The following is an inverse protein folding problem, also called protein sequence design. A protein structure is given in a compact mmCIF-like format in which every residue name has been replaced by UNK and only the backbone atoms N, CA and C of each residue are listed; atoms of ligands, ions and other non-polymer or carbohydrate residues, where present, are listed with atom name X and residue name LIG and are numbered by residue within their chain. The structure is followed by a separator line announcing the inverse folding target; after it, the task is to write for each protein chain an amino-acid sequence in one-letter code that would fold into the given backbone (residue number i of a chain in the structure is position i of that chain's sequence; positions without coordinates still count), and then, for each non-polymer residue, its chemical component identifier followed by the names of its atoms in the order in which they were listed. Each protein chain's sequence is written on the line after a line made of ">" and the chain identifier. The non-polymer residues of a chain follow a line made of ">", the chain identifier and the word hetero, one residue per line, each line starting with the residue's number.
data_IF_307842381306
#
_entry.id   IF_307842381306
#
_cell.length_a   1.000
_cell.length_b   1.000
_cell.length_c   1.000
_cell.angle_alpha   90.00
_cell.angle_beta   90.00
_cell.angle_gamma   90.00
#
_symmetry.space_group_name_H-M   'P 1'
#
loop_
_entity.id
_entity.type
_entity.pdbx_description
1 polymer ?
#
# COMPACT_ATOMS: atom_id res chain seq x y z
N UNK A 1 15.83 5.55 16.30
CA UNK A 1 16.16 4.41 16.60
C UNK A 1 16.70 3.95 15.44
N UNK A 2 17.78 3.14 15.31
CA UNK A 2 18.17 2.61 14.20
C UNK A 2 18.63 1.19 14.40
N UNK A 3 17.48 0.65 13.43
CA UNK A 3 17.34 -0.85 13.04
C UNK A 3 18.37 -0.82 12.28
N UNK A 4 19.28 -1.71 12.44
CA UNK A 4 20.83 -2.68 11.11
C UNK A 4 19.92 -3.59 11.60
N UNK A 5 20.00 -3.51 9.51
CA UNK A 5 19.38 -4.84 8.84
C UNK A 5 20.73 -4.86 8.29
N UNK A 6 21.54 -6.12 8.61
CA UNK A 6 22.18 -7.19 7.90
C UNK A 6 21.43 -7.87 6.71
N UNK A 7 21.40 -7.88 5.51
CA UNK A 7 21.48 -8.96 4.49
C UNK A 7 20.15 -9.79 4.31
N UNK A 8 19.36 -9.09 3.92
CA UNK A 8 18.19 -9.80 3.35
C UNK A 8 19.02 -9.89 1.69
N UNK A 9 18.89 -11.41 1.78
CA UNK A 9 19.96 -11.79 0.48
C UNK A 9 19.08 -13.34 0.04
N UNK A 10 18.85 -13.51 -1.09
CA UNK A 10 18.40 -14.57 -2.12
C UNK A 10 18.45 -16.12 -1.53
N UNK A 11 16.96 -16.51 -1.88
CA UNK A 11 16.04 -17.09 -1.21
C UNK A 11 17.06 -18.70 -1.15
N UNK A 12 17.95 -18.71 -2.64
CA UNK A 12 18.91 -20.12 -2.52
C UNK A 12 20.15 -19.84 -2.13
N UNK A 13 20.31 -18.94 -0.82
CA UNK A 13 21.63 -18.88 -0.52
C UNK A 13 20.98 -18.51 1.12
N UNK A 14 20.42 -19.40 2.12
CA UNK A 14 20.48 -19.35 3.26
C UNK A 14 20.64 -17.85 4.12
N UNK A 15 20.26 -16.94 3.90
CA UNK A 15 21.40 -16.12 4.23
C UNK A 15 20.28 -15.48 5.47
N UNK A 16 21.18 -15.52 7.02
CA UNK A 16 20.48 -14.98 8.17
C UNK A 16 20.61 -13.93 8.35
N UNK A 17 19.25 -13.10 8.88
CA UNK A 17 19.77 -11.57 8.95
C UNK A 17 19.16 -11.84 10.60
N UNK A 18 19.86 -11.09 11.28
CA UNK A 18 19.48 -10.59 12.72
C UNK A 18 18.69 -8.90 12.81
N UNK A 19 18.20 -9.01 13.81
CA UNK A 19 17.70 -7.89 13.57
C UNK A 19 17.36 -7.75 15.45
N UNK A 20 18.19 -6.72 15.54
CA UNK A 20 18.50 -6.28 17.31
C UNK A 20 17.60 -5.18 17.58
N UNK A 21 16.46 -5.34 18.30
CA UNK A 21 16.13 -4.24 19.20
C UNK A 21 16.59 -3.83 20.21
N UNK A 22 16.72 -2.29 19.97
CA UNK A 22 17.68 -1.13 20.66
C UNK A 22 16.73 -0.59 21.66
N UNK A 23 15.56 -0.77 21.78
CA UNK A 23 14.46 -0.33 22.56
C UNK A 23 13.80 -1.54 23.60
N UNK A 24 13.26 -1.15 24.77
CA UNK A 24 12.16 -2.00 25.12
C UNK A 24 10.82 -2.39 24.56
N UNK A 25 10.33 -1.75 23.33
CA UNK A 25 9.20 -2.03 22.80
C UNK A 25 9.84 -1.26 21.07
N UNK A 26 9.87 -2.23 20.33
CA UNK A 26 10.25 -1.96 18.79
C UNK A 26 8.95 -3.29 18.14
N UNK A 27 8.27 -2.46 17.01
CA UNK A 27 7.73 -2.84 16.25
C UNK A 27 8.26 -2.78 14.57
N UNK A 28 8.17 -3.83 13.87
CA UNK A 28 8.59 -4.05 12.28
C UNK A 28 7.50 -4.71 11.56
N UNK A 29 7.89 -4.15 10.45
CA UNK A 29 7.15 -4.68 9.24
C UNK A 29 8.71 -5.67 8.49
N UNK A 30 8.25 -6.97 8.17
CA UNK A 30 8.85 -7.59 7.31
C UNK A 30 8.23 -8.06 6.15
N UNK A 31 8.47 -7.28 5.28
CA UNK A 31 8.25 -7.52 3.56
C UNK A 31 9.01 -8.29 2.69
N UNK A 32 8.26 -8.90 1.82
CA UNK A 32 9.13 -9.86 1.11
C UNK A 32 8.58 -10.00 -0.53
N UNK A 33 9.39 -10.58 -1.47
CA UNK A 33 8.66 -11.08 -2.57
C UNK A 33 9.79 -11.72 -3.07
N UNK A 34 9.37 -12.32 -3.69
CA UNK A 34 9.66 -13.57 -5.06
C UNK A 34 10.74 -12.28 -6.35
N UNK A 35 12.58 -12.77 -6.43
CA UNK A 35 13.11 -12.09 -7.35
C UNK A 35 14.07 -12.49 -7.65
N UNK A 36 14.66 -12.87 -8.96
CA UNK A 36 15.18 -13.66 -9.87
C UNK A 36 16.84 -13.12 -9.55
N UNK A 37 16.86 -11.88 -9.24
CA UNK A 37 18.27 -11.21 -9.23
C UNK A 37 18.56 -10.80 -8.36
N UNK A 38 19.83 -10.85 -7.73
CA UNK A 38 20.70 -10.50 -6.61
C UNK A 38 20.64 -9.32 -6.71
N UNK A 39 19.99 -8.61 -5.42
CA UNK A 39 19.84 -7.17 -4.91
C UNK A 39 21.23 -6.86 -3.94
N UNK A 40 21.49 -5.69 -3.95
CA UNK A 40 22.69 -4.95 -3.19
C UNK A 40 21.42 -4.58 -1.47
N UNK A 41 22.16 -4.84 -0.32
CA UNK A 41 21.46 -3.87 0.96
C UNK A 41 21.85 -2.68 0.68
N UNK A 42 20.65 -1.86 1.16
CA UNK A 42 20.29 -0.43 1.23
C UNK A 42 19.33 0.22 2.14
N UNK A 43 19.51 1.28 2.37
CA UNK A 43 18.96 1.83 3.92
C UNK A 43 18.41 2.82 2.91
N UNK A 44 16.89 2.86 3.51
CA UNK A 44 16.30 4.41 3.19
C UNK A 44 15.67 5.20 4.78
N UNK A 45 16.20 6.38 4.80
CA UNK A 45 16.17 7.32 5.66
C UNK A 45 14.62 7.77 5.73
N UNK A 46 14.20 8.13 6.86
CA UNK A 46 13.37 8.58 7.27
C UNK A 46 12.69 9.84 6.01
N UNK A 47 14.05 10.44 5.80
CA UNK A 47 14.05 12.26 5.10
C UNK A 47 14.11 12.14 4.00
N UNK A 48 14.35 10.80 3.33
CA UNK A 48 14.47 10.84 2.05
C UNK A 48 13.36 10.13 1.31
N UNK A 49 11.96 9.76 1.89
CA UNK A 49 10.87 8.80 1.95
C UNK A 49 9.86 10.42 0.95
N UNK A 50 9.64 10.42 -0.26
CA UNK A 50 8.25 10.99 -0.77
C UNK A 50 7.22 10.93 -0.46
N UNK A 51 6.54 12.15 0.12
CA UNK A 51 5.60 12.74 0.39
C UNK A 51 4.35 13.10 -0.04
N UNK A 52 3.18 12.60 -0.24
CA UNK A 52 2.32 13.32 -1.29
C UNK A 52 0.99 13.48 -0.64
N UNK A 53 0.22 14.43 -0.61
CA UNK A 53 -0.74 14.46 -0.15
C UNK A 53 -1.90 14.36 -1.43
N UNK A 54 -3.09 13.89 -1.50
CA UNK A 54 -4.24 14.01 -2.41
C UNK A 54 -5.49 13.73 -1.65
N UNK A 55 -6.95 13.98 -2.86
CA UNK A 55 -7.95 14.49 -2.20
C UNK A 55 -7.83 15.45 -1.68
N UNK A 56 -9.55 15.55 -1.04
CA UNK A 56 -9.95 16.36 -0.24
C UNK A 56 -10.92 15.99 1.30
N UNK A 57 -11.19 16.98 1.79
CA UNK A 57 -12.26 16.46 3.10
C UNK A 57 -13.39 16.37 2.50
N UNK A 58 -13.71 17.29 1.33
CA UNK A 58 -15.02 17.48 0.84
C UNK A 58 -15.37 16.29 -0.15
N UNK A 59 -14.53 15.70 -1.12
CA UNK A 59 -14.59 14.49 -1.34
C UNK A 59 -14.56 13.01 -0.17
N UNK A 60 -13.84 13.54 0.62
CA UNK A 60 -13.57 12.13 1.89
C UNK A 60 -13.01 11.38 1.48
N UNK A 61 -11.70 12.30 0.71
CA UNK A 61 -10.63 10.77 -0.13
C UNK A 61 -9.62 11.81 0.86
N UNK A 62 -9.27 12.91 1.53
CA UNK A 62 -8.08 13.56 1.86
C UNK A 62 -6.90 11.97 2.55
N UNK A 63 -5.83 12.45 2.05
CA UNK A 63 -4.59 11.35 1.92
C UNK A 63 -3.66 11.61 1.85
N UNK A 64 -2.57 11.70 3.37
CA UNK A 64 -1.05 11.45 3.30
C UNK A 64 -0.72 9.84 2.72
N UNK A 65 0.33 9.76 1.90
CA UNK A 65 1.07 8.92 1.54
C UNK A 65 2.59 9.08 1.44
N UNK A 66 3.23 8.02 2.12
CA UNK A 66 4.78 8.15 2.50
C UNK A 66 5.56 6.79 1.35
N UNK A 67 5.92 7.04 0.24
CA UNK A 67 6.41 5.94 -0.73
C UNK A 67 7.82 5.78 -0.11
N UNK A 68 7.82 4.68 0.78
CA UNK A 68 9.09 4.11 1.38
C UNK A 68 9.92 3.28 0.00
N UNK A 69 8.99 2.91 -0.83
CA UNK A 69 10.16 1.86 -1.81
C UNK A 69 9.33 2.76 -2.79
N UNK A 70 9.14 3.27 -3.46
CA UNK A 70 8.43 4.44 -4.38
C UNK A 70 9.10 4.07 -6.22
N UNK A 71 8.74 4.98 -6.65
CA UNK A 71 9.60 5.15 -8.27
C UNK A 71 10.94 5.16 -7.97
N UNK A 72 11.21 6.33 -6.84
CA UNK A 72 12.78 6.79 -6.75
C UNK A 72 13.75 5.44 -6.50
N UNK A 73 13.13 4.26 -6.41
CA UNK A 73 13.65 3.19 -5.79
C UNK A 73 13.65 2.29 -6.87
N UNK A 74 13.58 2.14 -7.66
CA UNK A 74 12.79 1.35 -9.06
C UNK A 74 14.15 0.78 -9.55
N UNK A 75 15.40 1.03 -9.20
CA UNK A 75 16.35 -0.01 -9.84
C UNK A 75 17.22 -0.58 -8.54
N UNK A 76 16.73 -0.82 -7.08
CA UNK A 76 17.16 -1.17 -6.07
C UNK A 76 16.53 -1.71 -5.46
N UNK A 77 15.03 -2.25 -5.46
CA UNK A 77 14.12 -3.43 -4.95
C UNK A 77 13.23 -4.16 -5.79
N UNK A 78 13.89 -4.66 -7.02
CA UNK A 78 13.11 -5.90 -7.37
C UNK A 78 11.36 -5.04 -7.68
N UNK A 79 11.06 -6.36 -7.26
CA UNK A 79 9.30 -5.74 -7.24
C UNK A 79 8.69 -4.96 -6.58
N UNK A 80 9.27 -4.96 -5.28
CA UNK A 80 8.56 -4.49 -4.14
C UNK A 80 8.03 -2.80 -4.62
N UNK A 81 6.90 -2.72 -4.54
CA UNK A 81 6.49 -1.69 -3.72
C UNK A 81 6.26 -1.00 -2.53
N UNK A 82 6.42 -0.39 -1.07
CA UNK A 82 5.89 -0.34 0.35
C UNK A 82 5.90 1.16 0.17
N UNK A 83 4.75 1.07 0.77
CA UNK A 83 4.19 2.75 1.16
C UNK A 83 3.30 2.95 2.38
N UNK A 84 3.15 3.59 3.24
CA UNK A 84 2.41 4.20 4.48
C UNK A 84 1.25 5.03 3.71
N UNK A 85 -0.09 4.67 4.51
CA UNK A 85 -1.45 5.55 4.01
C UNK A 85 -1.57 5.88 5.22
N UNK A 86 -1.86 7.49 5.12
CA UNK A 86 -2.89 8.12 6.38
C UNK A 86 -4.04 8.52 6.05
N UNK A 87 -5.17 8.48 6.53
CA UNK A 87 -6.21 9.14 6.42
C UNK A 87 -6.10 10.35 6.92
N UNK A 88 -5.96 11.74 6.31
CA UNK A 88 -6.03 13.01 7.27
C UNK A 88 -7.71 13.26 7.02
N UNK A 89 -7.76 13.54 8.48
CA UNK A 89 -9.32 13.82 8.91
C UNK A 89 -9.68 12.28 9.07
N UNK A 90 -10.87 12.83 10.15
CA UNK A 90 -11.92 11.27 10.24
C UNK A 90 -12.93 11.47 9.25
N UNK A 91 -13.15 10.00 8.90
CA UNK A 91 -13.91 8.87 8.62
C UNK A 91 -13.75 9.14 6.74
N UNK A 92 -12.46 8.85 6.58
CA UNK A 92 -12.51 8.83 5.09
C UNK A 92 -12.18 7.96 4.15
N UNK A 93 -12.31 7.81 2.86
CA UNK A 93 -12.03 6.93 2.09
C UNK A 93 -10.69 6.60 1.92
N UNK A 94 -10.13 5.17 1.31
CA UNK A 94 -8.88 4.99 0.38
C UNK A 94 -9.20 3.71 -0.42
N UNK A 95 -7.95 3.87 -1.37
CA UNK A 95 -8.10 2.79 -2.57
C UNK A 95 -9.44 3.48 -3.07
N UNK A 96 -9.48 4.54 -3.06
CA UNK A 96 -11.05 5.25 -3.78
C UNK A 96 -10.35 6.06 -4.92
N UNK A 97 -10.51 6.14 -6.67
CA UNK A 97 -11.62 5.39 -6.69
C UNK A 97 -11.68 4.21 -6.79
N UNK A 98 -12.56 3.06 -6.61
CA UNK A 98 -12.42 1.07 -6.75
C UNK A 98 -11.34 1.12 -7.77
N UNK A 99 -10.35 0.34 -7.40
CA UNK A 99 -9.18 -0.13 -8.68
C UNK A 99 -8.70 -1.63 -7.74
N UNK A 100 -8.45 -2.27 -9.30
CA UNK A 100 -7.87 -3.58 -9.22
C UNK A 100 -6.63 -3.51 -9.84
N UNK A 101 -5.49 -4.81 -9.60
CA UNK A 101 -4.43 -4.83 -10.09
C UNK A 101 -4.59 -6.56 -10.17
N UNK A 102 -5.48 -6.98 -10.27
CA UNK A 102 -4.92 -8.27 -10.28
C UNK A 102 -4.65 -9.26 -11.80
N UNK A 103 -4.98 -8.51 -13.28
CA UNK A 103 -4.75 -9.28 -14.18
C UNK A 103 -3.38 -8.26 -14.76
N UNK A 104 -2.35 -9.24 -15.65
CA UNK A 104 -1.95 -8.65 -16.63
C UNK A 104 -2.62 -8.55 -17.95
N UNK A 105 -2.66 -7.11 -18.23
CA UNK A 105 -3.43 -6.99 -19.74
C UNK A 105 -2.84 -5.46 -19.85
N UNK A 106 -1.34 -5.31 -20.16
CA UNK A 106 -0.82 -3.88 -20.32
C UNK A 106 -1.75 -3.52 -22.06
N UNK A 107 -1.93 -1.87 -21.83
CA UNK A 107 -1.43 -0.79 -20.80
C UNK A 107 -2.25 -0.46 -19.72
N UNK A 108 -3.35 -1.75 -19.97
CA UNK A 108 -4.80 -1.37 -18.75
C UNK A 108 -4.67 -1.23 -17.51
N UNK A 109 -3.44 -2.59 -16.79
CA UNK A 109 -3.64 -3.36 -15.77
C UNK A 109 -2.17 -4.29 -15.58
N UNK A 110 -1.64 -4.42 -14.54
CA UNK A 110 -0.53 -5.43 -14.08
C UNK A 110 -1.22 -5.94 -12.82
N UNK A 111 -0.48 -7.48 -12.98
CA UNK A 111 -0.68 -7.97 -11.61
C UNK A 111 0.13 -8.03 -10.86
N UNK A 112 -0.50 -7.43 -9.35
CA UNK A 112 0.23 -7.47 -8.44
C UNK A 112 -0.68 -7.82 -7.03
N UNK A 113 0.18 -8.88 -6.00
CA UNK A 113 -0.21 -9.39 -4.78
C UNK A 113 0.03 -8.00 -4.16
N UNK A 114 -1.32 -7.76 -2.90
CA UNK A 114 -0.94 -6.66 -1.75
C UNK A 114 -1.48 -7.57 -0.58
N UNK A 115 -0.67 -6.55 0.54
CA UNK A 115 -1.19 -6.77 2.00
C UNK A 115 -1.51 -5.54 2.60
N UNK A 116 -2.52 -5.26 3.46
CA UNK A 116 -2.25 -4.17 4.23
C UNK A 116 -2.47 -4.58 5.86
N UNK A 117 -1.75 -3.81 6.48
CA UNK A 117 -1.90 -3.82 7.90
C UNK A 117 -2.04 -2.76 8.43
N UNK A 118 -3.51 -2.92 9.40
CA UNK A 118 -3.96 -1.71 9.91
C UNK A 118 -3.82 -0.95 11.26
N UNK A 119 -3.52 0.47 11.60
CA UNK A 119 -3.43 1.19 12.88
C UNK A 119 -4.69 1.83 12.81
N UNK A 120 -5.74 2.21 13.84
CA UNK A 120 -6.38 3.11 14.31
C UNK A 120 -5.44 4.26 15.35
N UNK A 121 -6.38 5.46 14.83
CA UNK A 121 -6.39 6.72 16.00
C UNK A 121 -7.72 7.05 16.39
N UNK A 122 -8.19 6.86 17.95
CA UNK A 122 -7.51 5.81 18.90
C UNK A 122 -7.28 4.49 18.51
N UNK A 123 -6.52 3.61 19.37
CA UNK A 123 -6.58 2.61 18.81
C UNK A 123 -8.01 1.71 18.96
N UNK A 124 -8.63 2.32 19.64
CA UNK A 124 -10.06 1.13 19.48
C UNK A 124 -11.03 1.67 18.09
N UNK A 125 -10.23 2.49 17.26
CA UNK A 125 -10.97 2.25 16.13
C UNK A 125 -11.06 1.09 15.64
N UNK A 126 -12.31 1.56 14.38
CA UNK A 126 -11.95 0.53 13.40
C UNK A 126 -12.76 1.00 11.74
N UNK A 127 -12.56 0.24 11.07
CA UNK A 127 -13.05 0.44 9.57
C UNK A 127 -13.58 -0.80 8.89
N UNK A 128 -13.64 -0.53 7.58
CA UNK A 128 -14.18 -1.83 6.61
C UNK A 128 -13.46 -1.49 5.31
N UNK A 129 -12.74 -2.77 4.93
CA UNK A 129 -12.03 -3.19 3.20
C UNK A 129 -13.53 -4.01 2.73
N UNK A 130 -13.50 -2.88 1.91
CA UNK A 130 -14.76 -3.22 0.79
C UNK A 130 -13.60 -4.38 -0.15
N UNK A 131 -14.32 -5.36 -0.66
CA UNK A 131 -14.00 -6.44 -1.86
C UNK A 131 -15.35 -6.64 -2.60
N UNK A 132 -14.74 -6.52 -3.70
CA UNK A 132 -15.73 -6.58 -5.23
C UNK A 132 -14.72 -7.53 -5.76
N UNK A 133 -15.22 -8.48 -6.63
CA UNK A 133 -14.61 -9.63 -7.79
C UNK A 133 -15.00 -9.09 -8.87
N UNK A 134 -16.06 -8.82 -9.51
CA UNK A 134 -16.84 -8.60 -10.94
C UNK A 134 -17.46 -7.22 -10.32
N UNK A 135 -17.72 -6.02 -11.70
CA UNK A 135 -18.08 -5.22 -11.69
C UNK A 135 -19.84 -5.24 -11.02
N UNK A 136 -20.73 -6.27 -11.66
CA UNK A 136 -21.80 -6.59 -11.39
C UNK A 136 -22.15 -7.28 -10.40
N UNK A 137 -20.98 -7.28 -9.64
CA UNK A 137 -21.49 -8.36 -7.96
C UNK A 137 -21.53 -7.38 -7.00
N UNK A 138 -22.04 -8.10 -5.93
CA UNK A 138 -22.18 -7.35 -4.37
C UNK A 138 -20.76 -8.02 -4.36
N UNK A 139 -20.39 -6.75 -3.65
CA UNK A 139 -19.14 -7.05 -2.77
C UNK A 139 -19.53 -7.23 -1.15
N UNK A 140 -18.63 -7.59 -0.54
CA UNK A 140 -18.62 -7.70 1.25
C UNK A 140 -17.88 -7.24 1.62
N UNK A 141 -17.96 -6.59 2.60
CA UNK A 141 -16.68 -5.89 3.84
C UNK A 141 -16.25 -6.71 4.55
N UNK A 142 -14.79 -6.68 5.06
CA UNK A 142 -14.95 -7.37 6.53
C UNK A 142 -14.31 -5.90 7.42
N UNK A 143 -14.85 -5.81 8.46
CA UNK A 143 -14.56 -5.24 9.93
C UNK A 143 -12.97 -4.77 9.80
N UNK A 144 -12.33 -4.10 10.20
CA UNK A 144 -10.68 -3.69 10.51
C UNK A 144 -10.81 -3.24 11.98
N UNK A 145 -10.07 -3.72 12.53
CA UNK A 145 -9.40 -3.52 13.99
C UNK A 145 -7.68 -3.73 13.91
N UNK A 146 -7.74 -2.86 14.45
CA UNK A 146 -6.57 -1.82 15.22
C UNK A 146 -5.41 -3.44 14.98
N UNK A 147 -4.46 -3.98 13.78
CA UNK A 147 -3.50 -4.71 13.63
C UNK A 147 -3.90 -5.58 12.68
N UNK A 148 -5.30 -5.20 12.46
CA UNK A 148 -6.15 -6.36 11.09
C UNK A 148 -5.32 -6.11 10.23
N UNK A 149 -4.86 -7.26 9.35
CA UNK A 149 -4.02 -7.64 7.94
C UNK A 149 -5.14 -8.25 7.52
N UNK A 150 -4.60 -7.50 6.00
CA UNK A 150 -5.68 -8.17 4.83
C UNK A 150 -4.77 -8.26 3.63
N UNK A 151 -4.99 -9.23 2.63
CA UNK A 151 -3.90 -10.04 1.51
C UNK A 151 -5.16 -9.97 0.47
N UNK A 152 -4.69 -9.12 -0.54
CA UNK A 152 -5.57 -8.42 -1.71
C UNK A 152 -5.04 -9.58 -2.91
N UNK A 153 -5.34 -10.55 -3.41
CA UNK A 153 -4.79 -11.48 -4.70
C UNK A 153 -5.89 -10.75 -5.82
N UNK A 154 -6.98 -10.20 -5.81
CA UNK A 154 -7.82 -9.68 -6.67
C UNK A 154 -9.14 -8.69 -6.32
N UNK A 155 -9.52 -8.32 -7.19
CA UNK A 155 -10.88 -7.41 -7.34
C UNK A 155 -10.84 -6.21 -6.73
N UNK A 156 -11.82 -5.48 -6.97
CA UNK A 156 -11.37 -4.03 -6.06
C UNK A 156 -11.42 -3.94 -4.66
N UNK A 157 -11.08 -2.94 -4.07
CA UNK A 157 -10.86 -3.50 -2.59
C UNK A 157 -10.60 -2.13 -2.02
N UNK A 158 -11.21 -1.16 -2.24
CA UNK A 158 -11.61 0.67 -1.46
C UNK A 158 -11.84 -0.25 0.11
N UNK A 159 -11.15 1.18 1.09
CA UNK A 159 -11.29 1.06 2.34
C UNK A 159 -11.86 2.15 2.54
N UNK A 160 -12.42 2.48 3.89
CA UNK A 160 -12.77 3.31 4.85
C UNK A 160 -12.72 3.65 6.49
N UNK A 161 -12.66 4.33 6.95
CA UNK A 161 -12.79 4.33 8.08
C UNK A 161 -13.87 4.83 8.94
N UNK A 162 -14.13 4.15 10.47
CA UNK A 162 -15.05 4.88 10.61
C UNK A 162 -14.83 6.52 11.55
N UNK A 163 -16.63 7.63 11.56
CA UNK A 163 -16.12 8.88 11.81
C UNK A 163 -15.68 8.91 12.83
N UNK A 164 -14.55 9.71 13.30
CA UNK A 164 -14.24 10.05 14.42
C UNK A 164 -12.93 9.48 15.03
N UNK A 165 -12.27 8.31 14.04
CA UNK A 165 -11.54 7.68 13.80
C UNK A 165 -10.05 8.29 12.22
N UNK A 166 -9.21 8.22 12.83
CA UNK A 166 -8.21 8.31 11.01
C UNK A 166 -7.37 6.67 11.54
N UNK A 167 -6.81 6.39 10.10
CA UNK A 167 -6.84 4.81 10.23
C UNK A 167 -5.39 5.01 9.31
N UNK A 168 -4.35 4.40 9.75
CA UNK A 168 -2.65 4.02 8.91
C UNK A 168 -3.02 2.81 8.39
N UNK A 169 -2.66 2.53 7.18
CA UNK A 169 -2.16 1.71 7.14
C UNK A 169 -1.14 1.28 5.79
N UNK A 170 0.43 0.29 6.84
CA UNK A 170 1.41 -0.45 5.99
C UNK A 170 0.67 -0.75 4.70
N UNK A 171 1.42 -0.96 3.46
CA UNK A 171 0.70 -1.46 2.26
C UNK A 171 2.08 -1.83 1.45
N UNK A 172 2.32 -3.33 1.02
CA UNK A 172 3.06 -4.22 0.44
C UNK A 172 2.72 -4.62 -1.10
N UNK A 173 2.93 -3.97 -1.94
CA UNK A 173 2.49 -4.51 -3.24
C UNK A 173 3.88 -5.65 -4.22
N UNK A 174 3.47 -6.46 -4.21
CA UNK A 174 5.02 -7.11 -5.11
C UNK A 174 4.33 -7.13 -6.28
N UNK A 175 4.42 -7.30 -7.92
CA UNK A 175 4.58 -7.09 -8.77
C UNK A 175 4.81 -8.35 -9.24
N UNK A 176 3.63 -9.14 -9.96
CA UNK A 176 4.51 -10.73 -10.85
C UNK A 176 5.34 -10.82 -11.75
N UNK A 177 5.39 -9.75 -12.88
CA UNK A 177 6.10 -9.69 -14.30
C UNK A 177 6.63 -8.34 -13.83
N UNK A 178 6.23 -7.34 -13.40
CA UNK A 178 7.27 -5.67 -13.43
C UNK A 178 6.77 -5.53 -12.36
N UNK A 179 7.71 -4.21 -11.85
CA UNK A 179 7.33 -3.54 -10.59
C UNK A 179 6.84 -2.36 -10.84
N UNK A 180 6.21 -1.53 -11.79
CA UNK A 180 5.71 -0.72 -12.46
C UNK A 180 3.64 -0.85 -12.03
N UNK A 181 3.18 -0.32 -11.10
CA UNK A 181 1.79 -0.50 -11.03
C UNK A 181 1.14 -0.31 -12.00
N UNK A 182 -0.08 -0.90 -12.54
CA UNK A 182 -1.10 0.00 -13.51
C UNK A 182 -2.38 -0.57 -12.85
N UNK A 183 -3.00 0.42 -12.73
CA UNK A 183 -4.63 0.42 -11.56
C UNK A 183 -5.55 0.35 -12.60
N UNK A 184 -6.25 -0.60 -12.53
CA UNK A 184 -7.30 -0.86 -13.62
C UNK A 184 -8.85 -0.23 -12.76
N UNK A 185 -9.19 0.87 -12.82
CA UNK A 185 -10.11 1.89 -11.88
C UNK A 185 -11.81 1.34 -12.60
N UNK A 186 -12.43 0.50 -11.56
CA UNK A 186 -13.71 0.48 -11.60
C UNK A 186 -14.68 1.32 -12.79
N UNK A 187 -14.80 0.79 -13.48
CA UNK A 187 -15.28 2.17 -15.34
C UNK A 187 -16.91 3.16 -14.57
N UNK A 188 -17.57 2.60 -13.90
CA UNK A 188 -18.92 3.45 -12.67
C UNK A 188 -18.43 3.97 -12.17
N UNK A 189 -16.65 4.10 -11.46
CA UNK A 189 -15.99 5.08 -10.41
C UNK A 189 -15.47 5.44 -10.83
N UNK A 190 -14.74 5.69 -12.39
CA UNK A 190 -13.40 6.13 -12.92
C UNK A 190 -13.81 7.73 -13.02
N UNK A 191 -14.87 8.27 -13.41
CA UNK A 191 -15.12 9.94 -13.61
C UNK A 191 -14.11 10.93 -12.50
N UNK A 192 -13.89 9.87 -11.08
CA UNK A 192 -13.97 10.55 -9.91
C UNK A 192 -11.96 10.53 -10.24
N UNK A 193 -11.17 9.87 -10.90
CA UNK A 193 -9.98 10.38 -11.47
C UNK A 193 -9.50 11.80 -11.83
N UNK A 194 -10.81 12.31 -12.71
CA UNK A 194 -10.97 14.22 -13.07
C UNK A 194 -11.64 14.90 -11.82
N UNK A 195 -11.94 14.54 -10.50
CA UNK A 195 -12.21 15.19 -9.40
C UNK A 195 -12.10 15.16 -8.50
N UNK A 196 -11.02 14.14 -7.59
CA UNK A 196 -9.98 14.12 -6.62
C UNK A 196 -8.85 14.70 -7.23
N UNK A 197 -8.56 15.60 -6.49
CA UNK A 197 -7.19 16.60 -6.54
C UNK A 197 -6.15 15.75 -5.91
N UNK A 198 -5.25 15.75 -6.75
CA UNK A 198 -3.73 15.47 -7.21
C UNK A 198 -3.76 14.04 -7.39
N UNK A 199 -5.28 13.18 -7.48
CA UNK A 199 -5.20 11.35 -7.20
C UNK A 199 -4.23 11.19 -8.88
N UNK A 200 -4.15 11.91 -9.97
CA UNK A 200 -2.91 11.85 -11.02
C UNK A 200 -1.73 11.56 -10.76
N UNK A 201 -1.40 12.60 -9.65
CA UNK A 201 -0.35 12.93 -9.45
C UNK A 201 0.70 11.58 -8.86
N UNK A 202 -0.43 11.39 -7.69
CA UNK A 202 -0.08 10.45 -6.81
C UNK A 202 -0.23 8.55 -7.47
N UNK A 203 -1.17 8.34 -8.61
CA UNK A 203 -1.08 7.56 -9.09
C UNK A 203 0.74 7.16 -9.75
N UNK A 204 0.91 8.52 -10.41
CA UNK A 204 2.46 8.44 -10.99
C UNK A 204 3.32 7.82 -10.43
N UNK A 205 3.68 7.97 -8.79
CA UNK A 205 4.62 7.69 -7.82
C UNK A 205 4.78 6.17 -7.68
N UNK A 206 3.46 5.31 -8.51
CA UNK A 206 3.69 3.79 -8.29
C UNK A 206 4.39 3.21 -9.88
N UNK A 207 4.41 4.18 -10.68
CA UNK A 207 5.14 3.35 -11.85
C UNK A 207 6.75 3.66 -11.90
#
# INVERSE_FOLDING_TARGET
>A
DLVRSRGLGDVYKRQECTITCLSDSTECFIAGGIYEKKLEAFLVQKKEIDTVQYGSDDTKTHRKIKHILGAKHHEQVGRLLVNELYTVGAGGWSGFPPHKHDTNRLPDETRHDEVYNYRFRPGHGFGVQVMQYEDDKEGFGYQLFNGSTIAIDKGYHPCVVAPGYEMYYFTILVGLSQRSLVQYFQKTHAYQLETIPGIKDMIAKYK
#
